data_IF_870070648962
#
_entry.id   IF_870070648962
#
_cell.length_a   1.000
_cell.length_b   1.000
_cell.length_c   1.000
_cell.angle_alpha   90.00
_cell.angle_beta   90.00
_cell.angle_gamma   90.00
#
_symmetry.space_group_name_H-M   'P 1'
#
loop_
_entity.id
_entity.type
_entity.pdbx_description
1 polymer ?
#
# COMPACT_ATOMS: atom_id res chain seq x y z
N UNK A 1 -2.22 -3.75 24.93
CA UNK A 1 -1.93 -2.42 23.98
C UNK A 1 -0.93 -1.66 24.42
N UNK A 2 -0.37 -0.83 24.01
CA UNK A 2 0.94 0.18 24.15
C UNK A 2 0.35 1.34 23.58
N UNK A 3 0.13 2.45 23.61
CA UNK A 3 -0.27 3.80 22.73
C UNK A 3 0.44 3.61 21.25
N UNK A 4 1.60 3.33 21.52
CA UNK A 4 3.02 3.05 20.31
C UNK A 4 2.47 2.40 19.50
N UNK A 5 1.40 1.39 19.30
CA UNK A 5 0.94 0.27 18.75
C UNK A 5 -0.21 1.47 17.38
N UNK A 6 -1.12 2.32 18.27
CA UNK A 6 -2.06 2.66 17.92
C UNK A 6 -1.93 3.99 16.63
N UNK A 7 -0.53 4.35 17.20
CA UNK A 7 -0.58 5.68 16.73
C UNK A 7 -0.40 5.40 15.35
N UNK A 8 -0.96 5.98 14.57
CA UNK A 8 -1.62 6.43 13.06
C UNK A 8 -0.09 7.48 12.46
N UNK A 9 -0.09 6.52 11.06
CA UNK A 9 1.08 7.22 10.37
C UNK A 9 0.58 7.08 9.17
N UNK A 10 1.79 7.67 7.83
CA UNK A 10 1.41 7.90 6.77
C UNK A 10 2.71 7.79 5.81
N UNK A 11 2.14 6.62 5.04
CA UNK A 11 3.78 6.16 4.06
C UNK A 11 3.34 6.05 2.49
N UNK A 12 3.91 6.82 1.91
CA UNK A 12 4.40 6.63 0.38
C UNK A 12 5.10 5.74 0.26
N UNK A 13 4.70 4.96 -0.81
CA UNK A 13 5.13 3.45 -1.41
C UNK A 13 5.21 3.64 -3.42
N UNK A 14 5.87 3.20 -3.76
CA UNK A 14 5.70 2.95 -5.37
C UNK A 14 6.36 1.92 -5.79
N UNK A 15 5.37 0.63 -6.60
CA UNK A 15 5.51 -0.29 -6.55
C UNK A 15 6.28 -0.16 -8.39
N UNK A 16 6.51 -1.11 -8.62
CA UNK A 16 7.54 -1.61 -9.82
C UNK A 16 7.23 -2.67 -10.39
N UNK A 17 7.57 -2.93 -11.90
CA UNK A 17 7.39 -4.50 -12.10
C UNK A 17 5.65 -5.02 -12.97
N UNK A 18 4.88 -6.22 -12.58
CA UNK A 18 4.33 -6.25 -13.43
C UNK A 18 2.95 -5.57 -12.29
N UNK A 19 2.62 -4.66 -12.12
CA UNK A 19 1.84 -3.66 -11.38
C UNK A 19 0.76 -2.87 -12.46
N UNK A 20 0.70 -3.07 -13.51
CA UNK A 20 -0.15 -2.40 -14.65
C UNK A 20 -1.68 -2.99 -14.40
N UNK A 21 -2.91 -2.13 -14.58
CA UNK A 21 -4.06 -2.36 -14.76
C UNK A 21 -4.67 -2.40 -13.52
N UNK A 22 -6.11 -2.24 -13.70
CA UNK A 22 -7.39 -2.21 -13.00
C UNK A 22 -7.03 -3.12 -11.78
N UNK A 23 -7.02 -4.21 -12.21
CA UNK A 23 -6.68 -5.46 -10.93
C UNK A 23 -5.55 -5.24 -9.96
N UNK A 24 -4.21 -4.66 -10.20
CA UNK A 24 -3.43 -4.39 -9.18
C UNK A 24 -3.99 -3.35 -8.29
N UNK A 25 -4.60 -2.27 -9.19
CA UNK A 25 -5.13 -1.28 -7.94
C UNK A 25 -6.40 -1.38 -7.04
N UNK A 26 -7.29 -2.38 -7.64
CA UNK A 26 -8.31 -3.26 -6.77
C UNK A 26 -7.86 -3.72 -5.61
N UNK A 27 -6.67 -4.79 -5.90
CA UNK A 27 -6.12 -5.20 -4.93
C UNK A 27 -5.50 -4.51 -4.05
N UNK A 28 -4.92 -3.48 -4.29
CA UNK A 28 -4.55 -2.34 -3.14
C UNK A 28 -5.66 -2.09 -2.31
N UNK A 29 -6.80 -1.88 -2.82
CA UNK A 29 -7.29 -0.18 -2.26
C UNK A 29 -8.27 -1.90 -1.14
N UNK A 30 -8.75 -3.21 -1.76
CA UNK A 30 -8.85 -4.18 -1.23
C UNK A 30 -8.33 -4.81 0.20
N UNK A 31 -6.81 -4.61 -0.25
CA UNK A 31 -5.89 -4.85 1.01
C UNK A 31 -5.87 -3.74 2.02
N UNK A 32 -5.69 -2.52 1.76
CA UNK A 32 -6.23 -1.38 2.55
C UNK A 32 -7.30 -1.75 3.64
N UNK A 33 -8.46 -1.74 3.16
CA UNK A 33 -9.72 -1.64 3.52
C UNK A 33 -9.62 -2.87 4.61
N UNK A 34 -9.27 -4.20 3.70
CA UNK A 34 -9.40 -5.32 4.65
C UNK A 34 -8.53 -5.19 6.17
N UNK A 35 -7.67 -4.53 6.15
CA UNK A 35 -6.98 -4.28 7.53
C UNK A 35 -7.76 -2.61 8.36
N UNK A 36 -7.90 -2.02 7.79
CA UNK A 36 -9.11 -0.90 7.80
C UNK A 36 -7.98 0.62 8.00
N UNK A 37 -6.65 0.41 7.01
CA UNK A 37 -6.09 1.25 6.53
C UNK A 37 -6.70 2.43 5.41
N UNK A 38 -6.51 3.83 5.12
CA UNK A 38 -7.45 4.74 4.28
C UNK A 38 -6.17 4.44 3.32
N UNK A 39 -6.31 5.62 1.95
CA UNK A 39 -5.44 6.56 1.14
C UNK A 39 -6.08 5.96 0.11
N UNK A 40 -4.56 6.15 -1.08
CA UNK A 40 -5.01 6.12 -2.44
C UNK A 40 -3.94 5.67 -3.50
N UNK A 41 -4.45 5.70 -4.39
CA UNK A 41 -3.31 4.42 -5.63
C UNK A 41 -3.55 5.47 -7.08
N UNK A 42 -2.82 5.13 -7.28
CA UNK A 42 -3.04 6.27 -9.37
C UNK A 42 -1.71 4.98 -9.47
N UNK A 43 -1.99 4.80 -11.30
CA UNK A 43 -0.72 4.35 -12.16
C UNK A 43 -0.10 5.72 -12.56
N UNK A 44 1.21 5.73 -12.60
CA UNK A 44 1.87 6.37 -12.99
C UNK A 44 2.20 6.42 -14.64
N UNK A 45 3.05 7.53 -15.37
CA UNK A 45 3.04 6.95 -17.12
C UNK A 45 3.78 5.94 -17.20
N UNK A 46 5.20 6.31 -16.18
CA UNK A 46 6.31 5.19 -16.76
C UNK A 46 6.28 4.20 -15.91
N UNK A 47 4.75 3.28 -15.78
CA UNK A 47 4.32 2.03 -15.68
C UNK A 47 4.67 1.61 -14.25
N UNK A 48 5.05 2.07 -12.91
CA UNK A 48 4.63 1.99 -11.86
C UNK A 48 3.39 2.69 -11.38
N UNK A 49 3.11 2.26 -9.95
CA UNK A 49 1.93 2.69 -9.17
C UNK A 49 2.60 2.96 -7.99
N UNK A 50 1.78 4.55 -7.80
CA UNK A 50 1.89 5.12 -6.26
C UNK A 50 0.85 4.68 -5.60
N UNK A 51 1.41 4.73 -4.38
CA UNK A 51 0.25 4.83 -3.30
C UNK A 51 0.36 5.57 -2.06
N UNK A 52 -0.35 6.17 -1.39
CA UNK A 52 0.01 6.57 -0.03
C UNK A 52 -1.21 6.19 1.01
N UNK A 53 -0.53 5.17 1.86
CA UNK A 53 -1.69 4.74 2.99
C UNK A 53 -1.23 5.07 4.53
N UNK A 54 -2.61 5.13 4.95
CA UNK A 54 -2.51 5.64 5.96
C UNK A 54 -3.33 4.85 7.75
N UNK A 55 -2.64 4.56 8.21
CA UNK A 55 -3.08 3.70 9.53
C UNK A 55 -1.66 3.54 10.16
N UNK A 56 -2.49 2.41 11.11
CA UNK A 56 -1.20 1.94 11.78
C UNK A 56 0.08 1.23 11.54
N UNK A 57 1.69 1.13 11.82
CA UNK A 57 2.25 0.85 11.22
C UNK A 57 2.17 -0.64 10.95
N UNK A 58 1.50 -1.45 11.83
CA UNK A 58 1.06 -3.04 11.65
C UNK A 58 0.17 -2.73 10.48
N UNK A 59 -0.64 -1.95 10.46
CA UNK A 59 -1.61 -1.90 8.85
C UNK A 59 -1.38 -1.94 7.97
N UNK A 60 0.06 -0.95 7.95
CA UNK A 60 0.64 -0.70 6.60
C UNK A 60 1.66 -1.50 5.85
N UNK A 61 2.34 -2.51 7.33
CA UNK A 61 2.97 -3.72 6.68
C UNK A 61 2.10 -4.93 6.12
N UNK A 62 0.84 -5.11 6.90
CA UNK A 62 0.03 -5.78 6.25
C UNK A 62 -0.56 -5.81 4.85
N UNK A 63 -0.65 -4.33 4.43
CA UNK A 63 -0.94 -4.43 3.54
C UNK A 63 0.13 -4.30 2.49
N UNK A 64 1.39 -4.28 2.72
CA UNK A 64 2.86 -3.64 1.65
C UNK A 64 3.03 -5.38 1.57
N UNK A 65 3.00 -6.40 2.99
CA UNK A 65 2.91 -7.82 2.64
C UNK A 65 2.23 -8.31 1.36
N UNK A 66 0.65 -7.73 1.63
CA UNK A 66 -0.05 -8.04 0.68
C UNK A 66 -0.26 -8.03 -1.27
N UNK A 67 0.04 -6.21 -1.08
CA UNK A 67 0.54 -6.55 -2.58
C UNK A 67 2.10 -6.54 -3.45
N UNK A 68 2.70 -7.08 -2.38
CA UNK A 68 4.31 -6.84 -2.87
C UNK A 68 4.64 -8.80 -3.23
N UNK A 69 3.56 -9.11 -3.19
CA UNK A 69 4.08 -10.20 -3.82
C UNK A 69 3.57 -10.55 -4.81
N UNK A 70 5.34 -10.92 -5.60
CA UNK A 70 5.91 -11.27 -6.78
C UNK A 70 5.87 -9.85 -7.80
N UNK A 71 6.25 -8.53 -6.74
CA UNK A 71 6.41 -7.46 -7.33
C UNK A 71 7.79 -7.17 -6.59
N UNK A 72 8.61 -5.42 -7.36
CA UNK A 72 9.48 -4.61 -6.42
C UNK A 72 8.27 -3.59 -5.20
N UNK A 73 8.92 -3.83 -4.51
CA UNK A 73 8.25 -2.01 -3.58
C UNK A 73 9.17 -1.10 -3.15
N UNK A 74 9.06 -0.01 -3.26
CA UNK A 74 10.26 0.79 -2.64
C UNK A 74 9.07 1.96 -1.81
N UNK A 75 10.03 1.84 -0.62
CA UNK A 75 8.90 3.02 -0.09
C UNK A 75 9.94 4.31 -0.30
N UNK A 76 8.87 5.06 -0.02
CA UNK A 76 9.51 6.97 0.15
C UNK A 76 9.52 7.47 1.22
#
# INVERSE_FOLDING_TARGET
MSDYDSKIIRKQIRVYGSVQGVGFRYRTEHAAESVGATGWVRNDPDGSVFMEIQGTEEQIDRVFAMVSQGTYVMRE
#
